data_IF_919534612149
#
_entry.id   IF_919534612149
#
_cell.length_a   1.000
_cell.length_b   1.000
_cell.length_c   1.000
_cell.angle_alpha   90.00
_cell.angle_beta   90.00
_cell.angle_gamma   90.00
#
_symmetry.space_group_name_H-M   'P 1'
#
loop_
_entity.id
_entity.type
_entity.pdbx_description
1 polymer ?
#
# COMPACT_ATOMS: atom_id res chain seq x y z
N UNK A 1 20.61 -13.52 -0.63
CA UNK A 1 19.63 -14.03 0.45
C UNK A 1 19.15 -12.55 0.88
N UNK A 2 17.80 -12.88 0.65
CA UNK A 2 16.82 -11.42 0.98
C UNK A 2 17.31 -11.41 3.15
N UNK A 3 18.19 -10.86 3.49
CA UNK A 3 17.67 -10.04 4.29
C UNK A 3 16.22 -9.86 5.11
N UNK A 4 15.89 -10.62 5.86
CA UNK A 4 13.75 -10.48 6.21
C UNK A 4 14.17 -8.51 6.98
N UNK A 5 13.28 -7.81 6.73
CA UNK A 5 13.17 -6.47 7.16
C UNK A 5 11.78 -6.47 7.55
N UNK A 6 11.36 -5.79 8.39
CA UNK A 6 9.86 -5.40 9.02
C UNK A 6 9.09 -5.03 7.39
N UNK A 7 8.12 -5.64 7.19
CA UNK A 7 7.45 -5.69 6.13
C UNK A 7 5.87 -5.61 6.35
N UNK A 8 5.03 -4.31 5.93
CA UNK A 8 3.59 -4.12 5.41
C UNK A 8 3.47 -3.91 4.41
N UNK A 9 1.97 -4.07 4.21
CA UNK A 9 1.13 -3.74 3.10
C UNK A 9 0.28 -3.12 2.98
N UNK A 10 0.09 -2.60 1.90
CA UNK A 10 -1.44 -0.99 1.86
C UNK A 10 -2.26 -1.79 0.96
N UNK A 11 -3.52 -2.30 1.40
CA UNK A 11 -4.58 -2.65 0.14
C UNK A 11 -5.73 -1.36 -0.13
N UNK A 12 -6.24 -1.48 -1.61
CA UNK A 12 -7.28 -0.74 -1.45
C UNK A 12 -8.36 -1.23 -2.16
N UNK A 13 -9.57 -0.62 -2.60
CA UNK A 13 -10.56 -2.01 -2.93
C UNK A 13 -10.28 -2.08 -4.32
N UNK A 14 -10.76 -3.11 -4.83
CA UNK A 14 -10.86 -3.34 -6.44
C UNK A 14 -12.27 -3.37 -6.82
N UNK A 15 -13.00 -3.07 -8.30
CA UNK A 15 -14.35 -3.44 -8.53
C UNK A 15 -14.65 -4.46 -8.45
N UNK A 16 -15.24 -4.84 -7.65
CA UNK A 16 -16.40 -6.33 -7.14
C UNK A 16 -15.14 -7.26 -6.42
N UNK A 17 -14.23 -6.43 -6.45
CA UNK A 17 -13.09 -8.20 -6.17
C UNK A 17 -12.15 -8.78 -7.08
N UNK A 18 -12.69 -8.22 -8.16
CA UNK A 18 -12.18 -8.63 -9.51
C UNK A 18 -10.54 -8.85 -9.37
N UNK A 19 -9.60 -9.89 -9.63
CA UNK A 19 -8.13 -9.60 -9.79
C UNK A 19 -7.96 -10.73 -10.83
N UNK A 20 -6.98 -10.90 -11.34
CA UNK A 20 -6.24 -11.45 -12.74
C UNK A 20 -7.18 -11.52 -13.64
N UNK A 21 -7.56 -10.48 -13.60
CA UNK A 21 -8.30 -10.33 -15.70
C UNK A 21 -8.24 -9.00 -15.70
N UNK A 22 -8.67 -8.83 -17.40
CA UNK A 22 -8.48 -7.86 -18.40
C UNK A 22 -9.40 -6.72 -18.27
N UNK A 23 -10.89 -7.28 -17.16
CA UNK A 23 -11.53 -6.22 -16.58
C UNK A 23 -11.12 -5.30 -15.04
N UNK A 24 -10.36 -6.32 -14.52
CA UNK A 24 -9.51 -5.40 -13.25
C UNK A 24 -9.19 -3.92 -13.11
N UNK A 25 -9.84 -3.21 -11.88
CA UNK A 25 -9.30 -2.29 -11.82
C UNK A 25 -9.86 -1.20 -10.39
N UNK A 26 -9.47 -0.37 -10.62
CA UNK A 26 -9.62 0.33 -9.12
C UNK A 26 -10.20 1.86 -9.34
N UNK A 27 -10.70 2.36 -8.65
CA UNK A 27 -11.54 3.64 -8.66
C UNK A 27 -10.12 4.74 -8.39
N UNK A 28 -10.12 6.20 -9.29
CA UNK A 28 -9.86 7.39 -8.86
C UNK A 28 -9.36 7.07 -7.33
N UNK A 29 -10.90 7.60 -6.82
CA UNK A 29 -10.52 7.52 -5.00
C UNK A 29 -9.38 7.01 -4.12
N UNK A 30 -9.50 5.34 -4.73
CA UNK A 30 -9.20 4.45 -4.29
C UNK A 30 -7.75 4.72 -4.73
N UNK A 31 -6.70 5.15 -5.71
CA UNK A 31 -5.35 5.29 -6.08
C UNK A 31 -5.29 6.72 -5.50
N UNK A 32 -5.82 7.82 -5.18
CA UNK A 32 -4.96 8.84 -4.70
C UNK A 32 -5.27 8.33 -3.13
N UNK A 33 -6.09 7.72 -2.44
CA UNK A 33 -6.06 7.47 -1.50
C UNK A 33 -4.63 6.59 -0.95
N UNK A 34 -4.21 5.73 -1.99
CA UNK A 34 -3.22 4.90 -1.76
C UNK A 34 -1.61 5.92 -1.56
N UNK A 35 -1.74 6.66 -2.81
CA UNK A 35 -0.67 7.87 -2.53
C UNK A 35 -1.03 8.49 -1.56
N UNK A 36 -2.21 8.97 -1.15
CA UNK A 36 -1.57 9.83 -0.19
C UNK A 36 -1.09 9.32 1.08
N UNK A 37 -1.80 8.38 1.46
CA UNK A 37 -1.18 7.11 2.77
C UNK A 37 0.66 6.74 3.00
N UNK A 38 0.42 6.26 1.38
CA UNK A 38 2.19 5.54 1.05
C UNK A 38 3.00 6.79 1.20
N UNK A 39 2.85 7.47 0.36
CA UNK A 39 3.63 8.81 0.47
C UNK A 39 3.77 9.63 2.28
N UNK A 40 2.70 9.62 2.60
CA UNK A 40 3.19 10.38 3.73
C UNK A 40 3.76 9.15 4.64
N UNK A 41 3.01 8.06 4.89
CA UNK A 41 4.28 7.11 5.53
C UNK A 41 5.81 7.24 5.26
N UNK A 42 5.71 6.96 3.93
CA UNK A 42 7.53 7.23 3.46
C UNK A 42 8.10 8.50 3.85
N UNK A 43 7.19 9.89 3.69
CA UNK A 43 7.84 11.04 4.46
C UNK A 43 8.22 11.22 5.86
N UNK A 44 7.07 10.19 6.75
CA UNK A 44 7.07 11.05 7.98
C UNK A 44 7.79 9.64 8.98
N UNK A 45 8.00 8.31 8.09
CA UNK A 45 8.31 7.05 8.90
C UNK A 45 9.57 7.25 9.69
N UNK A 46 9.47 6.77 10.66
CA UNK A 46 10.67 6.79 11.80
C UNK A 46 10.77 5.66 12.12
N UNK A 47 12.09 4.80 11.66
CA UNK A 47 12.68 3.53 12.15
C UNK A 47 12.78 3.42 13.78
N UNK A 48 13.54 4.34 13.98
CA UNK A 48 13.69 3.88 15.49
C UNK A 48 12.22 3.96 16.74
N UNK A 49 11.21 4.88 16.09
CA UNK A 49 9.70 4.38 16.98
C UNK A 49 9.22 3.58 16.52
N UNK A 50 9.46 2.67 15.67
CA UNK A 50 9.34 1.28 15.23
C UNK A 50 9.82 -0.12 15.72
N UNK A 51 10.78 0.40 16.13
CA UNK A 51 11.51 -0.82 17.11
C UNK A 51 11.14 -1.01 18.18
N UNK A 52 10.00 -2.14 18.70
CA UNK A 52 10.37 -2.81 19.73
C UNK A 52 10.53 -3.69 20.14
#
# INVERSE_FOLDING_TARGET
>A
MIDPCETGMLFVRCKDGVSHRPDESISAVDAAAAIDVIGTFIETFDAAAFRR
#
